data_IF_088281472997
#
_entry.id   IF_088281472997
#
_cell.length_a   1.000
_cell.length_b   1.000
_cell.length_c   1.000
_cell.angle_alpha   90.00
_cell.angle_beta   90.00
_cell.angle_gamma   90.00
#
_symmetry.space_group_name_H-M   'P 1'
#
loop_
_entity.id
_entity.type
_entity.pdbx_description
1 polymer ?
#
# COMPACT_ATOMS: atom_id res chain seq x y z
N UNK A 1 -3.22 -55.68 -39.93
CA UNK A 1 -1.74 -55.15 -39.96
C UNK A 1 -1.00 -54.36 -38.61
N UNK A 2 -0.91 -55.21 -37.78
CA UNK A 2 0.54 -55.25 -36.97
C UNK A 2 1.66 -53.58 -37.58
N UNK A 3 1.49 -53.53 -36.22
CA UNK A 3 2.36 -53.48 -34.64
C UNK A 3 2.68 -52.11 -33.99
N UNK A 4 2.67 -52.76 -33.14
CA UNK A 4 4.21 -52.86 -32.18
C UNK A 4 4.74 -51.88 -31.64
N UNK A 5 4.58 -50.83 -30.63
CA UNK A 5 5.57 -50.92 -29.49
C UNK A 5 6.68 -49.64 -29.32
N UNK A 6 7.06 -49.23 -28.09
CA UNK A 6 7.20 -47.83 -27.63
C UNK A 6 8.61 -47.91 -27.48
N UNK A 7 9.40 -46.91 -27.34
CA UNK A 7 10.63 -46.17 -26.90
C UNK A 7 10.95 -45.62 -25.05
N UNK A 8 10.47 -46.34 -24.18
CA UNK A 8 10.93 -45.98 -22.90
C UNK A 8 12.58 -45.50 -22.78
N UNK A 9 13.34 -44.44 -22.21
CA UNK A 9 14.37 -43.62 -21.55
C UNK A 9 14.37 -43.12 -20.27
N UNK A 10 14.51 -44.03 -19.58
CA UNK A 10 14.88 -44.42 -18.17
C UNK A 10 16.59 -44.36 -17.96
N UNK A 11 17.03 -43.39 -17.30
CA UNK A 11 18.30 -43.45 -17.02
C UNK A 11 18.24 -42.84 -15.95
N UNK A 12 18.46 -43.33 -14.66
CA UNK A 12 19.84 -43.92 -13.70
C UNK A 12 20.26 -42.90 -12.25
N UNK A 13 19.94 -42.87 -11.35
CA UNK A 13 20.58 -42.65 -10.32
C UNK A 13 22.14 -42.53 -10.27
N UNK A 14 22.86 -41.93 -9.96
CA UNK A 14 24.72 -42.63 -8.95
C UNK A 14 24.29 -41.75 -7.59
N UNK A 15 24.60 -42.50 -7.08
CA UNK A 15 25.22 -42.30 -5.55
C UNK A 15 26.70 -42.72 -5.73
N UNK A 16 27.09 -41.60 -4.35
CA UNK A 16 28.08 -41.89 -4.01
C UNK A 16 29.44 -40.87 -4.00
N UNK A 17 29.63 -40.52 -2.20
CA UNK A 17 30.65 -41.00 -1.29
C UNK A 17 32.27 -40.87 -1.93
N UNK A 18 33.23 -39.64 -1.17
CA UNK A 18 32.75 -39.41 0.70
C UNK A 18 34.23 -39.00 0.78
N UNK A 19 34.80 -37.81 1.69
CA UNK A 19 36.28 -37.89 2.17
C UNK A 19 36.11 -36.92 3.42
N UNK A 20 36.42 -37.28 4.63
CA UNK A 20 36.62 -36.72 5.77
C UNK A 20 38.70 -36.21 5.86
N UNK A 21 38.57 -34.84 6.08
CA UNK A 21 39.89 -34.64 6.80
C UNK A 21 39.97 -33.86 8.03
N UNK A 22 39.95 -34.73 9.47
CA UNK A 22 40.70 -34.31 10.81
C UNK A 22 42.07 -34.16 10.43
N UNK A 23 42.15 -32.74 11.30
CA UNK A 23 43.67 -32.46 11.51
C UNK A 23 43.77 -31.64 12.60
N UNK A 24 44.53 -31.97 13.50
CA UNK A 24 44.76 -31.50 14.93
C UNK A 24 46.16 -30.37 15.08
N UNK A 25 45.87 -29.11 16.34
CA UNK A 25 46.27 -28.68 17.22
C UNK A 25 47.96 -29.11 17.19
N UNK A 26 48.39 -27.27 17.50
CA UNK A 26 49.79 -27.28 18.31
C UNK A 26 50.06 -25.87 18.62
N UNK A 27 50.41 -26.16 20.07
CA UNK A 27 50.83 -25.18 20.90
C UNK A 27 52.37 -24.81 20.77
N UNK A 28 52.28 -23.42 20.60
CA UNK A 28 53.81 -22.88 20.52
C UNK A 28 53.92 -21.83 21.32
N UNK A 29 53.99 -21.66 22.61
CA UNK A 29 54.70 -20.39 23.83
C UNK A 29 55.80 -19.58 23.38
N UNK A 30 56.63 -19.02 23.08
CA UNK A 30 57.84 -18.19 23.13
C UNK A 30 58.10 -16.89 23.24
N UNK A 31 58.07 -16.49 24.40
CA UNK A 31 59.12 -15.90 25.22
C UNK A 31 59.45 -14.88 23.75
N UNK A 32 59.71 -13.46 23.92
CA UNK A 32 60.79 -12.70 23.42
C UNK A 32 60.60 -11.26 23.89
N UNK A 33 61.39 -11.18 25.79
CA UNK A 33 62.19 -10.80 25.90
C UNK A 33 62.57 -8.93 25.47
N UNK A 34 62.10 -8.34 26.42
CA UNK A 34 62.28 -6.62 26.51
C UNK A 34 63.36 -6.20 26.46
N UNK A 35 63.49 -5.09 25.52
CA UNK A 35 64.91 -4.15 25.24
C UNK A 35 64.66 -2.67 26.24
N UNK A 36 65.00 -2.89 27.64
CA UNK A 36 65.24 -1.76 28.21
C UNK A 36 65.63 -0.65 27.72
N UNK A 37 65.27 0.57 28.17
CA UNK A 37 65.80 2.10 28.32
C UNK A 37 66.06 3.10 26.72
N UNK A 38 64.93 3.91 26.34
CA UNK A 38 65.62 5.42 26.43
C UNK A 38 64.05 6.04 26.83
N UNK A 39 64.61 6.42 28.08
CA UNK A 39 63.87 7.49 29.17
C UNK A 39 63.63 9.12 27.92
N UNK A 40 62.70 9.70 27.35
CA UNK A 40 62.73 10.93 27.03
C UNK A 40 61.30 11.26 27.20
N UNK A 41 61.23 12.28 28.02
CA UNK A 41 60.18 12.86 29.37
C UNK A 41 59.02 13.16 27.90
N UNK A 42 57.92 12.79 28.68
CA UNK A 42 56.58 12.96 28.57
C UNK A 42 56.52 13.76 29.03
N UNK A 43 55.74 14.98 28.67
CA UNK A 43 54.69 16.02 29.37
C UNK A 43 53.56 15.41 30.15
N UNK A 44 53.66 15.54 31.40
CA UNK A 44 52.51 15.47 31.66
C UNK A 44 51.41 15.58 31.00
N UNK A 45 50.19 14.86 30.17
CA UNK A 45 49.47 15.30 29.77
C UNK A 45 47.83 15.89 31.20
N UNK A 46 47.22 16.95 30.99
CA UNK A 46 46.53 16.90 31.70
C UNK A 46 45.51 16.20 31.63
N UNK A 47 44.14 16.14 32.83
CA UNK A 47 43.45 15.22 32.49
C UNK A 47 42.55 15.95 31.82
N UNK A 48 42.24 14.78 30.55
CA UNK A 48 41.08 15.39 29.51
C UNK A 48 40.07 15.19 30.82
N UNK A 49 39.13 16.02 31.14
CA UNK A 49 37.60 15.99 31.44
C UNK A 49 36.91 15.25 30.27
N UNK A 50 36.79 13.79 31.76
CA UNK A 50 35.43 12.68 31.04
C UNK A 50 34.13 13.14 31.76
N UNK A 51 33.20 14.15 30.69
CA UNK A 51 32.24 15.08 30.85
C UNK A 51 32.08 14.70 29.37
N UNK A 52 32.54 14.18 28.60
CA UNK A 52 31.64 14.04 27.05
C UNK A 52 30.21 13.70 27.41
N UNK A 53 29.26 14.40 27.32
CA UNK A 53 27.51 14.10 27.92
C UNK A 53 27.32 13.52 26.01
N UNK A 54 26.93 12.16 26.31
CA UNK A 54 26.14 11.63 25.22
C UNK A 54 25.38 12.33 24.69
N UNK A 55 25.12 12.53 23.61
CA UNK A 55 24.12 13.18 22.77
C UNK A 55 22.78 12.17 22.61
N UNK A 56 21.70 13.10 22.95
CA UNK A 56 20.33 12.53 23.27
C UNK A 56 19.93 11.85 21.92
N UNK A 57 19.73 9.99 21.84
CA UNK A 57 19.44 9.72 21.11
C UNK A 57 17.98 9.82 20.52
N UNK A 58 17.99 10.93 19.24
CA UNK A 58 15.96 10.68 18.69
C UNK A 58 15.75 9.74 17.94
N UNK A 59 14.42 9.22 18.58
CA UNK A 59 14.19 7.90 17.80
C UNK A 59 13.74 8.20 16.25
N UNK A 60 13.76 7.08 15.78
CA UNK A 60 13.75 7.04 14.17
C UNK A 60 12.00 7.08 14.20
N UNK A 61 11.55 7.96 13.52
CA UNK A 61 10.08 8.06 12.67
C UNK A 61 9.58 6.37 12.51
N UNK A 62 8.20 6.26 13.34
CA UNK A 62 7.57 5.12 12.82
C UNK A 62 7.67 4.94 11.02
N UNK A 63 7.51 3.92 10.73
CA UNK A 63 7.15 3.61 8.81
C UNK A 63 5.58 4.08 8.95
N UNK A 64 5.34 4.39 7.58
CA UNK A 64 4.14 4.83 7.48
C UNK A 64 3.16 3.19 6.94
N UNK A 65 1.74 3.71 6.96
CA UNK A 65 1.12 2.25 7.09
C UNK A 65 0.80 1.95 5.58
N UNK A 66 0.97 0.62 5.73
CA UNK A 66 0.53 0.58 4.12
C UNK A 66 -0.49 -0.23 3.93
N UNK A 67 -0.98 -0.73 2.55
CA UNK A 67 -2.12 -1.16 2.12
C UNK A 67 -2.05 -2.45 2.98
N UNK A 68 -1.57 -3.32 3.29
CA UNK A 68 -1.23 -4.30 4.23
C UNK A 68 -2.18 -4.19 5.84
N UNK A 69 -1.54 -2.80 6.36
CA UNK A 69 -1.79 -2.35 7.30
C UNK A 69 -3.26 -1.63 7.51
N UNK A 70 -3.54 -1.39 6.49
CA UNK A 70 -4.84 -0.66 6.33
C UNK A 70 -6.13 -1.50 6.32
N UNK A 71 -5.58 -2.98 5.61
CA UNK A 71 -6.63 -3.98 5.02
C UNK A 71 -6.91 -5.03 6.84
N UNK A 72 -5.83 -4.91 7.43
CA UNK A 72 -5.54 -5.58 8.75
C UNK A 72 -6.40 -4.91 9.80
N UNK A 73 -6.51 -3.77 9.89
CA UNK A 73 -7.47 -2.61 10.80
C UNK A 73 -8.52 -2.71 10.56
N UNK A 74 -8.96 -2.07 8.89
CA UNK A 74 -10.39 -2.24 8.92
C UNK A 74 -11.13 -3.98 8.83
N UNK A 75 -10.13 -4.56 9.09
CA UNK A 75 -10.94 -5.70 9.12
C UNK A 75 -10.98 -6.04 10.52
N UNK A 76 -10.06 -5.71 11.37
CA UNK A 76 -10.50 -5.97 12.68
C UNK A 76 -11.23 -4.80 13.66
N UNK A 77 -11.29 -4.15 12.95
CA UNK A 77 -12.92 -2.65 13.27
C UNK A 77 -14.03 -3.52 12.95
N UNK A 78 -14.29 -4.02 11.77
CA UNK A 78 -14.89 -5.11 11.11
C UNK A 78 -15.34 -5.97 12.13
N UNK A 79 -15.18 -7.16 12.63
CA UNK A 79 -15.15 -7.83 13.73
C UNK A 79 -15.63 -6.83 15.02
N UNK A 80 -14.61 -6.55 15.46
CA UNK A 80 -15.68 -5.56 16.93
C UNK A 80 -16.81 -4.92 16.48
N UNK A 81 -17.32 -3.92 15.53
CA UNK A 81 -18.55 -3.83 14.62
C UNK A 81 -19.33 -4.81 15.43
N UNK A 82 -19.29 -5.87 14.66
CA UNK A 82 -20.17 -7.16 14.40
C UNK A 82 -20.56 -7.79 15.67
N UNK A 83 -19.10 -7.79 16.74
CA UNK A 83 -19.59 -7.94 18.02
C UNK A 83 -20.28 -6.98 18.79
N UNK A 84 -20.28 -5.97 18.55
CA UNK A 84 -20.88 -4.73 18.98
C UNK A 84 -20.13 -4.32 20.06
N UNK A 85 -18.94 -4.64 19.96
CA UNK A 85 -17.54 -4.16 20.80
C UNK A 85 -17.62 -2.88 21.44
N UNK A 86 -17.79 -2.36 22.34
CA UNK A 86 -17.34 -0.31 22.67
C UNK A 86 -15.79 -0.24 22.44
N UNK A 87 -16.00 1.23 21.70
CA UNK A 87 -15.13 1.85 20.99
C UNK A 87 -13.73 1.93 22.40
N UNK A 88 -12.45 2.00 21.89
CA UNK A 88 -11.89 2.49 22.56
C UNK A 88 -11.67 3.82 23.02
N UNK A 89 -10.83 4.10 24.12
CA UNK A 89 -10.79 5.28 24.62
C UNK A 89 -9.84 5.84 23.80
N UNK A 90 -9.00 5.66 22.83
CA UNK A 90 -7.99 6.27 22.06
C UNK A 90 -7.65 5.30 21.07
N UNK A 91 -7.41 5.91 19.35
CA UNK A 91 -7.12 5.09 18.63
C UNK A 91 -5.40 5.25 18.01
N UNK A 92 -4.82 4.15 17.96
CA UNK A 92 -3.38 4.48 17.98
C UNK A 92 -3.46 4.27 16.20
N UNK A 93 -4.17 4.62 15.20
CA UNK A 93 -4.16 4.55 13.79
C UNK A 93 -4.27 6.19 13.16
N UNK A 94 -4.73 7.18 14.38
CA UNK A 94 -4.89 8.61 13.99
C UNK A 94 -3.31 8.99 14.85
N UNK A 95 -3.10 9.98 13.35
CA UNK A 95 -1.78 10.66 13.50
C UNK A 95 -0.91 10.00 12.74
N UNK A 96 -0.96 8.95 12.25
CA UNK A 96 0.14 8.02 11.63
C UNK A 96 0.22 8.26 9.95
N UNK A 97 1.40 8.59 9.05
CA UNK A 97 1.07 8.23 8.46
C UNK A 97 1.19 7.36 7.63
N UNK A 98 0.65 7.19 6.52
CA UNK A 98 0.32 6.24 5.61
C UNK A 98 0.71 6.43 3.80
N UNK A 99 0.89 5.36 3.34
CA UNK A 99 1.50 5.25 1.78
C UNK A 99 0.91 3.69 1.57
N UNK A 100 -0.40 3.97 0.40
CA UNK A 100 -0.76 2.92 0.15
C UNK A 100 -1.10 2.92 -1.81
N UNK A 101 -0.88 1.93 -1.81
CA UNK A 101 -0.51 1.47 -3.49
C UNK A 101 -1.96 1.22 -3.78
N UNK A 102 -3.00 1.45 -5.08
CA UNK A 102 -4.03 0.85 -4.92
C UNK A 102 -3.64 0.51 -6.82
N UNK A 103 -3.67 -0.92 -6.49
CA UNK A 103 -3.08 -1.73 -8.39
C UNK A 103 -4.53 -1.60 -9.15
N UNK A 104 -4.65 -0.78 -10.22
CA UNK A 104 -5.68 -1.20 -11.00
C UNK A 104 -4.96 -1.37 -12.63
N UNK A 105 -6.14 -1.33 -13.56
CA UNK A 105 -6.36 -2.00 -14.62
C UNK A 105 -5.60 -3.08 -15.35
N UNK A 106 -5.59 -4.20 -14.47
CA UNK A 106 -4.90 -5.35 -14.42
C UNK A 106 -5.78 -6.26 -15.05
N UNK A 107 -6.96 -6.26 -15.60
CA UNK A 107 -7.81 -6.94 -16.62
C UNK A 107 -7.79 -6.37 -17.88
N UNK A 108 -7.10 -5.61 -18.13
CA UNK A 108 -7.23 -4.49 -19.37
C UNK A 108 -7.97 -2.73 -18.99
N UNK A 109 -8.13 -2.64 -20.30
CA UNK A 109 -8.83 -1.16 -20.42
C UNK A 109 -10.43 -1.71 -20.08
N UNK A 110 -10.57 -0.55 -19.20
CA UNK A 110 -12.12 0.08 -19.08
C UNK A 110 -12.87 0.29 -20.43
N UNK A 111 -14.27 -0.83 -21.21
CA UNK A 111 -14.60 -0.64 -22.26
C UNK A 111 -16.17 0.48 -21.87
N UNK A 112 -16.32 0.34 -20.51
CA UNK A 112 -17.56 1.27 -20.59
C UNK A 112 -17.77 2.89 -21.05
N UNK A 113 -18.58 3.65 -21.21
CA UNK A 113 -18.67 4.76 -21.40
C UNK A 113 -17.91 5.44 -19.93
N UNK A 114 -16.66 6.30 -20.68
CA UNK A 114 -16.32 6.51 -19.27
C UNK A 114 -17.21 7.44 -18.22
N UNK A 115 -18.65 7.81 -18.23
CA UNK A 115 -19.79 7.87 -17.13
C UNK A 115 -19.89 7.22 -16.24
N UNK A 116 -19.73 6.08 -16.85
CA UNK A 116 -20.38 5.22 -15.46
C UNK A 116 -19.34 4.88 -14.28
N UNK A 117 -18.09 5.16 -14.60
CA UNK A 117 -17.17 5.17 -13.54
C UNK A 117 -16.46 6.30 -12.46
N UNK A 118 -17.30 7.23 -13.76
CA UNK A 118 -17.37 8.47 -12.88
C UNK A 118 -17.75 8.60 -11.61
N UNK A 119 -17.10 9.52 -10.98
CA UNK A 119 -17.19 9.45 -9.24
C UNK A 119 -17.47 8.08 -8.57
N UNK A 120 -16.83 6.86 -9.03
CA UNK A 120 -16.65 5.69 -8.47
C UNK A 120 -16.17 5.87 -7.15
N UNK A 121 -15.10 6.47 -7.16
CA UNK A 121 -14.01 6.27 -6.14
C UNK A 121 -12.65 5.34 -6.38
N UNK A 122 -12.98 4.65 -7.28
CA UNK A 122 -12.01 3.61 -7.99
C UNK A 122 -11.26 4.01 -9.10
N UNK A 123 -9.82 4.33 -8.65
CA UNK A 123 -9.03 4.27 -10.45
C UNK A 123 -9.47 3.38 -11.82
N UNK A 124 -9.45 3.97 -13.00
CA UNK A 124 -9.10 3.22 -14.43
C UNK A 124 -8.85 3.60 -15.57
N UNK A 125 -8.49 3.04 -16.06
CA UNK A 125 -7.64 3.26 -17.24
C UNK A 125 -8.13 3.06 -18.70
N UNK A 126 -8.23 3.84 -19.87
CA UNK A 126 -9.21 3.61 -21.31
C UNK A 126 -8.20 4.22 -22.02
N UNK A 127 -8.81 3.49 -23.29
CA UNK A 127 -7.96 4.36 -24.70
C UNK A 127 -8.91 5.78 -25.23
N UNK A 128 -7.94 6.61 -25.27
CA UNK A 128 -8.50 7.65 -26.00
C UNK A 128 -8.86 7.39 -27.47
N UNK A 129 -9.99 8.50 -27.76
CA UNK A 129 -11.10 8.18 -28.55
C UNK A 129 -10.33 7.54 -30.34
N UNK A 130 -9.43 8.45 -30.31
CA UNK A 130 -8.68 7.79 -31.13
C UNK A 130 -7.10 6.95 -30.95
N UNK A 131 -7.31 6.29 -30.14
CA UNK A 131 -6.29 5.13 -29.50
C UNK A 131 -5.10 5.80 -29.70
N UNK A 132 -4.58 6.89 -29.74
CA UNK A 132 -3.11 7.38 -30.06
C UNK A 132 -2.87 7.48 -28.37
N UNK A 133 -3.53 7.23 -26.71
CA UNK A 133 -3.19 7.93 -26.13
C UNK A 133 -3.74 6.73 -25.10
N UNK A 134 -3.44 6.18 -24.04
CA UNK A 134 -3.98 5.86 -22.72
C UNK A 134 -4.58 7.06 -21.56
N UNK A 135 -5.39 6.85 -20.81
CA UNK A 135 -5.99 7.71 -20.20
C UNK A 135 -6.06 7.16 -18.86
N UNK A 136 -5.28 7.55 -17.60
CA UNK A 136 -5.70 7.20 -16.71
C UNK A 136 -6.24 8.25 -15.71
N UNK A 137 -7.41 8.17 -15.05
CA UNK A 137 -8.46 8.47 -14.14
C UNK A 137 -9.10 8.15 -13.16
N UNK A 138 -8.95 8.77 -12.20
CA UNK A 138 -9.82 8.54 -10.94
C UNK A 138 -10.64 9.45 -10.31
N UNK A 139 -12.26 9.71 -10.44
CA UNK A 139 -12.94 10.78 -9.78
C UNK A 139 -13.21 10.04 -8.24
N UNK A 140 -12.92 10.98 -7.01
CA UNK A 140 -13.48 10.36 -5.29
C UNK A 140 -14.78 10.59 -5.79
N UNK A 141 -15.53 9.78 -4.97
CA UNK A 141 -16.87 9.26 -4.49
C UNK A 141 -17.07 10.47 -3.90
N UNK A 142 -18.37 11.03 -4.10
CA UNK A 142 -18.84 12.12 -3.09
C UNK A 142 -19.32 11.34 -1.96
N UNK A 143 -19.42 11.28 -0.54
CA UNK A 143 -19.73 10.64 0.28
C UNK A 143 -20.20 10.99 1.79
N UNK A 144 -20.52 12.89 1.28
CA UNK A 144 -21.06 13.59 1.89
C UNK A 144 -22.69 13.66 2.63
N UNK A 145 -23.41 13.14 2.23
CA UNK A 145 -24.52 12.50 2.64
C UNK A 145 -24.79 11.24 2.42
N UNK A 146 -23.73 10.29 2.37
CA UNK A 146 -23.80 8.90 2.39
C UNK A 146 -24.44 8.15 4.04
N UNK A 147 -24.90 7.07 3.80
CA UNK A 147 -25.02 6.14 5.30
C UNK A 147 -24.15 5.64 5.59
N UNK A 148 -23.18 5.45 4.90
CA UNK A 148 -21.53 4.78 5.12
C UNK A 148 -21.13 5.86 6.02
N UNK A 149 -21.39 6.80 6.48
CA UNK A 149 -20.75 8.14 7.50
C UNK A 149 -21.86 8.41 8.47
N UNK A 150 -22.74 7.80 8.65
CA UNK A 150 -23.83 8.44 9.22
C UNK A 150 -23.56 7.99 10.87
N UNK A 151 -22.78 7.36 11.07
CA UNK A 151 -22.16 6.85 12.85
C UNK A 151 -20.79 7.89 12.63
N UNK A 152 -20.16 8.72 11.64
CA UNK A 152 -19.10 9.13 11.98
C UNK A 152 -19.22 10.47 12.43
N UNK A 153 -20.07 11.24 12.15
CA UNK A 153 -20.01 12.67 12.96
C UNK A 153 -21.90 13.15 12.15
N UNK A 154 -22.11 13.85 13.15
CA UNK A 154 -23.85 14.69 12.51
C UNK A 154 -23.39 14.99 10.80
N UNK A 155 -24.37 14.64 10.10
CA UNK A 155 -24.61 15.26 8.82
C UNK A 155 -24.36 16.68 8.59
N UNK A 156 -24.42 17.20 9.45
CA UNK A 156 -24.34 19.04 9.28
C UNK A 156 -22.36 19.06 9.82
N UNK A 157 -21.90 18.62 10.11
CA UNK A 157 -20.53 18.49 10.39
C UNK A 157 -19.64 18.94 9.18
N UNK A 158 -20.54 17.77 8.30
CA UNK A 158 -18.99 17.63 6.80
C UNK A 158 -19.69 18.65 6.18
N UNK A 159 -18.95 20.02 5.15
CA UNK A 159 -18.82 20.24 4.01
C UNK A 159 -18.94 19.65 2.65
N UNK A 160 -17.76 18.84 2.99
CA UNK A 160 -17.75 17.31 2.02
C UNK A 160 -16.72 16.36 2.36
N UNK A 161 -17.14 15.29 1.62
CA UNK A 161 -16.43 14.03 2.02
C UNK A 161 -15.69 13.24 0.84
N UNK A 162 -14.67 13.48 0.47
CA UNK A 162 -13.90 12.99 -0.95
C UNK A 162 -13.70 10.96 -0.35
N UNK A 163 -14.49 9.93 -1.06
CA UNK A 163 -14.16 8.99 -0.82
C UNK A 163 -13.44 8.25 -1.99
N UNK A 164 -12.58 7.15 -1.29
CA UNK A 164 -11.32 6.71 -2.39
C UNK A 164 -11.98 4.79 -1.71
N UNK A 165 -12.13 3.85 -2.73
CA UNK A 165 -12.52 2.56 -2.50
C UNK A 165 -10.76 2.41 -2.74
N UNK A 166 -10.61 0.66 -1.48
CA UNK A 166 -9.38 -0.14 -1.86
C UNK A 166 -10.18 -1.21 -2.35
N UNK A 167 -9.63 -1.55 -3.74
CA UNK A 167 -10.34 -2.63 -4.64
C UNK A 167 -9.81 -3.49 -4.28
N UNK A 168 -10.70 -4.81 -4.21
CA UNK A 168 -10.00 -6.17 -3.65
C UNK A 168 -10.00 -5.99 -1.77
N UNK A 169 -10.69 -5.82 -0.89
CA UNK A 169 -10.51 -5.11 0.41
C UNK A 169 -9.89 -6.52 1.43
N UNK A 170 -9.61 -7.62 0.65
CA UNK A 170 -9.40 -8.74 1.40
C UNK A 170 -7.56 -9.24 0.46
N UNK A 171 -7.17 -8.17 -0.24
CA UNK A 171 -5.62 -8.34 -0.74
C UNK A 171 -4.81 -7.21 -0.23
N UNK A 172 -3.82 -7.70 0.65
CA UNK A 172 -3.02 -7.37 1.21
C UNK A 172 -1.81 -6.37 0.05
N UNK A 173 -1.98 -7.63 -0.67
CA UNK A 173 -0.40 -6.83 -2.13
C UNK A 173 -0.89 -5.53 -2.87
N UNK A 174 0.35 -4.99 -3.05
CA UNK A 174 0.07 -3.41 -4.01
C UNK A 174 0.25 -3.80 -5.30
N UNK A 175 -0.22 -5.18 -5.69
CA UNK A 175 0.49 -5.10 -7.32
C UNK A 175 -0.75 -6.02 -7.54
N UNK A 176 -1.27 -5.52 -9.03
CA UNK A 176 -2.17 -6.90 -9.96
C UNK A 176 -2.06 -8.30 -9.01
N UNK A 177 -3.82 -8.70 -9.14
CA UNK A 177 -3.41 -10.10 -8.53
C UNK A 177 -2.78 -11.07 -9.48
N UNK A 178 -2.21 -12.12 -8.99
CA UNK A 178 -2.00 -13.12 -10.22
C UNK A 178 -3.04 -13.80 -10.40
N UNK A 179 -3.87 -14.59 -9.79
CA UNK A 179 -4.89 -15.90 -9.43
C UNK A 179 -5.53 -15.52 -11.10
N UNK A 180 -5.63 -16.46 -11.64
CA UNK A 180 -6.49 -16.49 -13.13
C UNK A 180 -7.93 -16.71 -12.74
N UNK A 181 -8.90 -16.58 -13.94
CA UNK A 181 -10.14 -17.07 -13.31
C UNK A 181 -9.95 -18.51 -14.11
N UNK A 182 -11.17 -19.26 -13.61
CA UNK A 182 -11.09 -20.68 -13.70
C UNK A 182 -11.57 -20.64 -15.25
N UNK A 183 -10.77 -21.39 -15.82
CA UNK A 183 -11.30 -21.45 -17.16
C UNK A 183 -12.78 -22.67 -17.93
N UNK A 184 -12.89 -23.07 -16.52
CA UNK A 184 -14.40 -23.75 -16.56
C UNK A 184 -15.23 -22.88 -15.98
N UNK A 185 -15.40 -21.62 -15.98
CA UNK A 185 -16.36 -21.15 -15.64
C UNK A 185 -16.64 -20.36 -16.47
N UNK A 186 -18.62 -20.59 -16.66
CA UNK A 186 -19.12 -19.98 -17.91
C UNK A 186 -18.97 -18.48 -17.36
N UNK A 187 -19.05 -17.49 -18.28
CA UNK A 187 -19.49 -15.77 -17.74
C UNK A 187 -18.48 -15.48 -16.69
N UNK A 188 -18.62 -14.02 -16.49
CA UNK A 188 -18.20 -13.52 -15.79
C UNK A 188 -18.61 -13.35 -14.50
N UNK A 189 -18.58 -13.94 -12.88
CA UNK A 189 -18.85 -13.46 -11.90
C UNK A 189 -19.37 -12.40 -11.28
N UNK A 190 -19.96 -11.54 -10.52
CA UNK A 190 -19.88 -10.63 -10.06
C UNK A 190 -18.80 -10.06 -9.50
N UNK A 191 -18.74 -9.24 -9.47
CA UNK A 191 -17.36 -8.68 -8.41
C UNK A 191 -18.08 -8.83 -6.76
N UNK A 192 -17.12 -9.05 -5.84
CA UNK A 192 -17.46 -9.10 -4.80
C UNK A 192 -17.56 -7.03 -4.39
N UNK A 193 -18.60 -6.67 -3.71
CA UNK A 193 -18.92 -5.33 -2.79
C UNK A 193 -17.47 -4.73 -2.49
N UNK A 194 -17.32 -3.47 -2.06
CA UNK A 194 -15.95 -2.94 -1.80
C UNK A 194 -16.65 -2.62 -0.48
N UNK A 195 -15.81 -2.97 0.44
CA UNK A 195 -15.86 -3.05 2.26
C UNK A 195 -14.78 -2.10 2.97
N UNK A 196 -13.70 -1.63 1.87
CA UNK A 196 -12.88 -0.98 2.83
C UNK A 196 -12.82 0.80 2.05
N UNK A 197 -13.15 1.74 2.62
CA UNK A 197 -12.78 3.29 1.58
C UNK A 197 -11.89 4.29 2.61
N UNK A 198 -11.67 4.93 2.35
CA UNK A 198 -10.66 5.96 3.00
C UNK A 198 -11.47 7.33 2.60
N UNK A 199 -11.80 8.58 3.33
CA UNK A 199 -12.38 9.33 3.39
C UNK A 199 -11.87 10.84 3.76
N UNK A 200 -11.69 11.50 2.67
CA UNK A 200 -11.06 12.69 3.30
C UNK A 200 -12.27 13.48 3.30
N UNK A 201 -12.42 13.52 4.64
CA UNK A 201 -13.41 14.59 5.53
C UNK A 201 -13.26 16.06 5.58
N UNK A 202 -14.05 17.11 4.97
CA UNK A 202 -13.50 18.36 5.11
C UNK A 202 -14.88 18.91 5.99
N UNK A 203 -14.65 19.86 7.03
CA UNK A 203 -15.60 20.07 8.10
C UNK A 203 -16.00 21.47 7.16
N UNK A 204 -17.41 21.89 7.70
CA UNK A 204 -18.10 23.45 7.28
C UNK A 204 -17.18 24.67 7.95
N UNK A 205 -16.74 25.51 7.24
CA UNK A 205 -15.88 26.63 7.14
C UNK A 205 -14.30 26.40 7.64
N UNK A 206 -13.94 24.75 7.61
CA UNK A 206 -12.85 24.46 7.76
C UNK A 206 -11.66 24.74 6.60
N UNK A 207 -10.30 24.10 6.28
CA UNK A 207 -10.23 24.36 5.15
C UNK A 207 -10.45 23.79 3.69
N UNK A 208 -10.79 24.40 2.64
CA UNK A 208 -10.82 23.74 1.40
C UNK A 208 -9.43 22.99 0.87
N UNK A 209 -8.41 23.40 1.08
CA UNK A 209 -6.92 22.94 0.66
C UNK A 209 -6.73 21.08 0.81
N UNK A 210 -6.88 21.07 -0.41
CA UNK A 210 -6.91 19.49 -1.01
C UNK A 210 -8.10 19.06 -1.87
N UNK A 211 -9.31 19.50 -1.54
CA UNK A 211 -10.27 19.04 -2.06
C UNK A 211 -10.73 18.87 -3.28
N UNK A 212 -10.62 18.06 -4.39
CA UNK A 212 -11.01 18.18 -5.66
C UNK A 212 -12.50 18.59 -6.11
N UNK A 213 -13.20 18.77 -5.51
CA UNK A 213 -15.15 18.77 -5.82
C UNK A 213 -15.27 18.39 -7.22
N UNK A 214 -15.36 17.03 -7.20
CA UNK A 214 -15.34 16.38 -7.59
C UNK A 214 -14.71 16.18 -8.99
N UNK A 215 -13.45 16.78 -9.30
CA UNK A 215 -12.34 16.88 -10.34
C UNK A 215 -11.76 15.50 -10.01
N UNK A 216 -11.38 14.86 -11.25
CA UNK A 216 -10.96 13.88 -11.32
C UNK A 216 -9.27 13.98 -11.19
N UNK A 217 -8.57 13.00 -11.53
CA UNK A 217 -7.35 13.04 -10.97
C UNK A 217 -7.22 12.47 -12.40
N UNK A 218 -6.49 12.88 -13.46
CA UNK A 218 -6.45 12.85 -14.78
C UNK A 218 -4.57 12.98 -15.16
N UNK A 219 -4.43 11.73 -16.14
CA UNK A 219 -3.31 11.85 -16.56
C UNK A 219 -3.48 11.19 -18.01
N UNK A 220 -2.77 11.48 -19.26
CA UNK A 220 -2.49 10.97 -20.29
C UNK A 220 -1.31 10.44 -20.74
N UNK A 221 -1.28 10.13 -20.71
CA UNK A 221 -0.11 8.80 -21.27
C UNK A 221 -0.13 8.58 -23.18
N UNK A 222 1.27 9.54 -23.95
CA UNK A 222 0.98 9.28 -25.55
C UNK A 222 2.29 8.85 -25.97
N UNK A 223 1.62 7.47 -26.80
CA UNK A 223 3.43 6.91 -27.42
C UNK A 223 4.28 7.64 -27.89
N UNK A 224 5.45 7.26 -28.52
CA UNK A 224 6.50 7.76 -28.79
C UNK A 224 6.18 8.21 -30.59
N UNK A 225 6.38 9.28 -31.26
CA UNK A 225 6.23 9.72 -32.71
C UNK A 225 4.68 9.36 -32.72
N UNK A 226 4.59 8.31 -34.03
CA UNK A 226 2.80 8.07 -34.44
C UNK A 226 2.64 6.70 -33.51
N UNK A 227 3.62 5.85 -32.80
CA UNK A 227 3.08 4.74 -32.38
C UNK A 227 2.01 4.99 -31.44
N UNK A 228 1.11 3.68 -31.18
CA UNK A 228 0.58 3.76 -29.97
C UNK A 228 1.44 3.68 -28.66
N UNK A 229 0.97 4.19 -27.49
CA UNK A 229 1.47 3.47 -26.14
C UNK A 229 0.86 2.09 -26.06
N UNK A 230 2.08 1.37 -24.98
CA UNK A 230 2.38 0.17 -24.85
C UNK A 230 1.37 -0.26 -24.00
N UNK A 231 0.28 -1.04 -23.36
CA UNK A 231 -0.46 -0.95 -21.86
C UNK A 231 0.54 -2.08 -21.05
N UNK A 232 0.58 -1.43 -19.67
CA UNK A 232 1.27 -2.46 -18.94
C UNK A 232 0.48 -3.66 -19.16
N UNK A 233 1.65 -4.74 -18.74
CA UNK A 233 0.97 -6.10 -18.75
C UNK A 233 0.47 -6.33 -16.84
N UNK A 234 1.01 -5.91 -15.85
CA UNK A 234 0.98 -5.80 -14.74
C UNK A 234 -0.18 -4.50 -14.47
N UNK A 235 -0.33 -3.84 -15.18
CA UNK A 235 -1.50 -2.59 -14.92
C UNK A 235 -0.70 -1.55 -14.35
N UNK A 236 -1.41 -0.15 -13.64
CA UNK A 236 -0.65 0.64 -13.28
C UNK A 236 -1.44 0.79 -11.47
N UNK A 237 0.27 1.98 -11.02
CA UNK A 237 -1.20 2.11 -9.24
C UNK A 237 -1.30 3.33 -9.41
N UNK A 238 -2.16 3.71 -8.05
CA UNK A 238 -2.72 4.95 -8.12
C UNK A 238 -2.00 4.79 -6.35
N UNK A 239 -1.09 5.91 -6.11
CA UNK A 239 -0.62 5.89 -4.61
C UNK A 239 -1.22 7.40 -3.94
N UNK A 240 -1.78 7.25 -2.94
CA UNK A 240 -2.06 7.74 -1.67
C UNK A 240 -1.28 7.86 -1.03
N UNK A 241 -0.78 9.19 -0.33
CA UNK A 241 -0.13 9.33 1.24
C UNK A 241 -1.16 10.19 1.89
N UNK A 242 -0.32 9.93 3.19
CA UNK A 242 -0.81 11.63 4.18
C UNK A 242 -1.21 11.22 5.52
N UNK A 243 -1.75 11.14 6.17
CA UNK A 243 -2.30 10.99 7.61
C UNK A 243 -3.39 10.39 7.81
N UNK A 244 -3.37 9.64 8.62
CA UNK A 244 -4.46 8.92 9.52
C UNK A 244 -5.21 10.11 10.26
N UNK A 245 -6.52 10.43 10.15
CA UNK A 245 -7.49 11.56 10.56
C UNK A 245 -8.57 10.86 11.54
N UNK A 246 -8.67 11.55 12.54
CA UNK A 246 -9.75 11.23 13.51
C UNK A 246 -11.49 11.53 12.39
N UNK A 247 -12.66 10.81 12.66
CA UNK A 247 -13.73 11.30 13.03
C UNK A 247 -14.07 12.00 14.42
N UNK A 248 -15.32 13.03 14.11
CA UNK A 248 -15.64 13.09 15.88
C UNK A 248 -15.51 12.06 16.88
N UNK A 249 -15.53 11.12 16.41
CA UNK A 249 -15.86 9.78 17.58
C UNK A 249 -14.63 9.47 18.33
N UNK A 250 -13.22 10.27 17.61
CA UNK A 250 -11.75 9.93 18.18
C UNK A 250 -11.37 8.75 17.35
N UNK A 251 -12.10 7.76 16.66
CA UNK A 251 -11.68 7.08 15.97
C UNK A 251 -10.76 7.21 14.69
N UNK A 252 -10.41 6.29 14.13
CA UNK A 252 -10.09 6.80 13.03
C UNK A 252 -10.80 5.77 11.78
N UNK A 253 -11.50 4.72 12.14
CA UNK A 253 -11.92 3.75 11.21
C UNK A 253 -13.42 3.74 11.67
N UNK A 254 -14.29 4.19 10.97
CA UNK A 254 -15.73 4.18 11.09
C UNK A 254 -16.40 2.88 9.91
N UNK A 255 -17.15 1.66 11.15
CA UNK A 255 -17.54 0.70 9.91
C UNK A 255 -19.55 0.59 10.33
N UNK A 256 -20.22 0.12 9.11
CA UNK A 256 -21.42 0.39 9.19
C UNK A 256 -21.59 -0.97 8.61
N UNK A 257 -22.99 -1.79 8.74
CA UNK A 257 -23.76 -2.45 7.89
C UNK A 257 -25.54 -2.69 8.14
N UNK A 258 -26.02 -2.88 7.37
CA UNK A 258 -27.67 -2.55 7.05
C UNK A 258 -27.79 -4.01 7.95
N UNK A 259 -27.17 -4.96 8.46
CA UNK A 259 -27.53 -6.30 9.46
C UNK A 259 -26.42 -6.98 9.79
N UNK A 260 -27.02 -7.93 10.92
CA UNK A 260 -25.84 -8.57 11.24
C UNK A 260 -24.87 -9.90 10.38
N UNK A 261 -25.50 -10.21 9.38
CA UNK A 261 -25.15 -10.88 8.46
C UNK A 261 -24.45 -10.58 7.05
N UNK A 262 -24.02 -9.39 7.15
CA UNK A 262 -23.50 -7.96 6.64
C UNK A 262 -22.63 -7.76 6.84
N UNK A 263 -21.68 -8.31 5.31
CA UNK A 263 -20.44 -8.11 6.34
C UNK A 263 -20.30 -6.21 6.48
N UNK A 264 -19.48 -5.79 7.11
CA UNK A 264 -19.34 -4.48 7.38
C UNK A 264 -18.60 -3.54 6.45
N UNK A 265 -18.83 -2.27 5.84
CA UNK A 265 -18.24 -1.73 5.11
C UNK A 265 -17.66 -0.36 6.30
N UNK A 266 -15.91 -0.30 6.17
CA UNK A 266 -15.35 0.00 7.32
C UNK A 266 -14.80 1.37 6.18
N UNK A 267 -14.67 2.89 6.78
CA UNK A 267 -14.23 3.58 5.96
C UNK A 267 -13.15 4.19 6.79
N UNK A 268 -12.02 4.41 6.77
CA UNK A 268 -10.92 4.99 7.71
C UNK A 268 -10.77 6.57 7.13
N UNK A 269 -10.91 7.27 8.28
CA UNK A 269 -10.96 8.56 7.54
C UNK A 269 -8.82 9.01 7.35
N UNK A 270 -9.35 9.88 6.67
CA UNK A 270 -7.63 10.46 5.65
C UNK A 270 -7.39 11.59 5.76
N UNK A 271 -6.06 12.65 6.27
CA UNK A 271 -5.72 13.50 5.14
C UNK A 271 -4.65 13.45 4.04
N UNK A 272 -5.02 13.62 2.78
CA UNK A 272 -4.18 13.47 1.87
C UNK A 272 -3.25 14.55 2.00
N UNK A 273 -1.60 14.37 1.51
CA UNK A 273 -0.73 15.26 1.52
C UNK A 273 -0.35 14.82 -0.11
N UNK A 274 -0.61 13.27 -0.98
CA UNK A 274 -0.41 13.12 -2.13
C UNK A 274 -0.82 12.39 -2.82
N UNK A 275 -1.13 12.69 -3.87
CA UNK A 275 -1.28 11.51 -4.49
C UNK A 275 -0.78 11.54 -5.92
N UNK A 276 -0.83 10.18 -6.84
CA UNK A 276 -0.20 10.18 -7.79
C UNK A 276 -0.01 8.71 -8.79
N UNK A 277 -0.26 8.61 -10.08
CA UNK A 277 -0.31 7.70 -10.85
C UNK A 277 1.21 7.28 -10.81
N UNK A 278 1.32 5.87 -10.90
CA UNK A 278 2.50 4.84 -10.96
C UNK A 278 2.61 3.95 -11.86
N UNK A 279 3.82 3.35 -12.69
CA UNK A 279 3.63 2.22 -13.27
C UNK A 279 3.58 1.09 -13.02
N UNK A 280 4.40 0.15 -13.15
CA UNK A 280 4.06 -1.44 -12.85
C UNK A 280 5.25 -1.68 -11.73
N UNK A 281 6.37 -0.86 -12.05
CA UNK A 281 7.57 -0.51 -11.48
C UNK A 281 7.62 0.14 -10.90
N UNK A 282 6.68 1.16 -10.18
CA UNK A 282 6.68 2.46 -9.58
C UNK A 282 7.41 3.44 -10.04
N UNK A 283 7.79 3.74 -11.62
CA UNK A 283 7.63 5.02 -11.62
C UNK A 283 6.37 6.15 -11.63
N UNK A 284 6.84 7.15 -11.04
CA UNK A 284 5.94 8.28 -10.98
C UNK A 284 5.90 8.40 -12.46
N UNK A 285 4.53 8.57 -13.19
CA UNK A 285 3.52 9.13 -13.99
C UNK A 285 3.25 10.65 -14.03
N UNK A 286 2.45 11.09 -13.08
CA UNK A 286 2.05 12.00 -12.52
C UNK A 286 1.58 12.39 -11.28
N UNK A 287 1.92 13.46 -10.13
CA UNK A 287 1.51 13.92 -8.98
C UNK A 287 0.29 14.54 -9.05
N UNK A 288 0.07 14.93 -7.96
CA UNK A 288 -0.51 15.79 -7.16
C UNK A 288 -0.64 16.29 -5.99
N UNK A 289 -0.41 17.61 -5.18
CA UNK A 289 -0.22 17.64 -3.83
C UNK A 289 -1.69 19.20 -3.75
N UNK A 290 -1.99 19.25 -2.30
CA UNK A 290 -2.60 20.18 -1.95
C UNK A 290 -1.92 21.48 -2.12
N UNK A 291 -2.07 22.30 -2.32
CA UNK A 291 -1.58 23.55 -2.91
C UNK A 291 -1.35 24.52 -1.81
#
# INVERSE_FOLDING_TARGET
>A
MLRRDPRSATFRSAAATAALTLSALSLASCDQKEPTANTADVPAAAPADANETAAPVVPLPLPPLTRSDLVSAATQAASSFAQGEASPTSDPLVGRNFAVRIPFGCTGPTVADASATDGSGLPVWSWSTDHKAIQLRMTPSDWTDSALLAKAGAPDTWEAVEGFWLPRPWLLAETCPAVQADPLQTGTPPASPQTIGLAAAFEKGGSRLGRRNGRAYEHSIRGEGDAAPTPPTAGFRMRLEGRIASYPSGRAIECSASGPDQRPVCIVAIRLDRVAYEDAEGATLSEWRPG
#
